data_IF_492486269635
#
_entry.id   IF_492486269635
#
_cell.length_a   1.000
_cell.length_b   1.000
_cell.length_c   1.000
_cell.angle_alpha   90.00
_cell.angle_beta   90.00
_cell.angle_gamma   90.00
#
_symmetry.space_group_name_H-M   'P 1'
#
loop_
_entity.id
_entity.type
_entity.pdbx_description
1 polymer ?
#
# COMPACT_ATOMS: atom_id res chain seq x y z
N UNK A 1 15.26 -30.51 -25.97
CA UNK A 1 15.99 -29.71 -25.54
C UNK A 1 16.08 -28.03 -25.99
N UNK A 2 15.54 -27.53 -25.26
CA UNK A 2 14.55 -26.04 -25.47
C UNK A 2 15.80 -24.63 -25.11
N UNK A 3 16.84 -24.87 -26.47
CA UNK A 3 17.77 -23.61 -26.60
C UNK A 3 17.11 -22.38 -25.34
N UNK A 4 18.01 -21.89 -24.26
CA UNK A 4 17.44 -20.65 -23.70
C UNK A 4 17.71 -19.58 -24.85
N UNK A 5 16.53 -18.43 -24.74
CA UNK A 5 16.65 -17.15 -25.91
C UNK A 5 17.96 -16.43 -25.85
N UNK A 6 19.03 -15.86 -26.40
CA UNK A 6 20.08 -15.42 -26.82
C UNK A 6 20.30 -14.20 -25.90
N UNK A 7 18.95 -13.29 -25.63
CA UNK A 7 19.66 -12.47 -24.10
C UNK A 7 19.89 -12.60 -22.70
N UNK A 8 19.77 -13.76 -22.90
CA UNK A 8 20.67 -14.30 -21.51
C UNK A 8 22.29 -14.22 -21.17
N UNK A 9 22.65 -14.05 -22.94
CA UNK A 9 24.01 -14.59 -23.00
C UNK A 9 25.16 -13.30 -22.45
N UNK A 10 24.63 -12.36 -22.40
CA UNK A 10 25.35 -10.70 -22.43
C UNK A 10 25.09 -10.05 -21.42
N UNK A 11 25.13 -11.15 -19.65
CA UNK A 11 25.50 -10.23 -18.45
C UNK A 11 26.74 -10.19 -17.76
N UNK A 12 27.57 -10.33 -18.49
CA UNK A 12 29.12 -9.96 -18.00
C UNK A 12 29.76 -8.70 -18.24
N UNK A 13 29.38 -7.34 -18.40
CA UNK A 13 29.16 -5.82 -18.39
C UNK A 13 29.47 -5.55 -16.65
N UNK A 14 30.31 -5.17 -16.77
CA UNK A 14 31.15 -4.23 -15.31
C UNK A 14 29.82 -3.51 -14.71
N UNK A 15 29.41 -3.37 -13.69
CA UNK A 15 27.62 -2.81 -13.44
C UNK A 15 28.60 -1.05 -13.24
N UNK A 16 28.06 -0.78 -14.28
CA UNK A 16 28.17 0.72 -14.89
C UNK A 16 27.08 1.15 -13.51
N UNK A 17 27.62 2.39 -12.85
CA UNK A 17 27.03 3.07 -11.32
C UNK A 17 26.01 3.88 -11.87
N UNK A 18 25.77 4.63 -13.56
CA UNK A 18 24.90 5.07 -13.46
C UNK A 18 23.52 4.82 -13.63
N UNK A 19 23.55 3.87 -13.90
CA UNK A 19 21.82 3.41 -14.13
C UNK A 19 21.09 3.42 -12.56
N UNK A 20 22.09 3.35 -11.37
CA UNK A 20 21.65 3.02 -10.31
C UNK A 20 22.05 4.71 -9.33
N UNK A 21 22.82 5.56 -9.94
CA UNK A 21 22.88 6.83 -9.82
C UNK A 21 21.48 7.67 -10.18
N UNK A 22 21.17 7.18 -11.51
CA UNK A 22 19.99 7.91 -12.22
C UNK A 22 18.56 7.75 -11.63
N UNK A 23 18.10 6.35 -10.95
CA UNK A 23 17.74 6.07 -10.27
C UNK A 23 17.23 6.99 -8.92
N UNK A 24 18.62 6.92 -8.35
CA UNK A 24 18.88 7.66 -7.04
C UNK A 24 18.85 9.14 -7.13
N UNK A 25 18.86 9.40 -8.10
CA UNK A 25 18.39 10.75 -8.83
C UNK A 25 17.19 10.96 -8.70
N UNK A 26 16.36 10.82 -9.48
CA UNK A 26 14.78 10.44 -9.89
C UNK A 26 14.25 10.45 -8.39
N UNK A 27 14.82 9.62 -7.31
CA UNK A 27 14.10 9.38 -6.00
C UNK A 27 14.66 10.21 -5.05
N UNK A 28 15.55 11.10 -5.13
CA UNK A 28 15.33 12.54 -4.66
C UNK A 28 15.07 13.06 -4.78
N UNK A 29 14.34 13.59 -6.23
CA UNK A 29 13.67 14.11 -7.06
C UNK A 29 11.89 14.37 -6.82
N UNK A 30 11.74 12.72 -6.41
CA UNK A 30 10.58 13.14 -6.25
C UNK A 30 10.40 13.09 -4.35
N UNK A 31 11.52 12.86 -3.74
CA UNK A 31 11.14 12.98 -2.34
C UNK A 31 11.69 14.61 -1.87
N UNK A 32 12.53 15.12 -2.70
CA UNK A 32 11.98 16.56 -3.04
C UNK A 32 10.66 17.57 -3.25
N UNK A 33 9.70 16.48 -4.22
CA UNK A 33 8.53 17.13 -4.63
C UNK A 33 7.62 16.86 -3.41
N UNK A 34 7.87 15.59 -3.06
CA UNK A 34 6.97 14.89 -2.08
C UNK A 34 6.90 15.77 -0.71
N UNK A 35 8.25 16.26 -0.52
CA UNK A 35 8.47 16.95 0.99
C UNK A 35 7.99 18.63 0.64
N UNK A 36 7.69 18.68 -0.69
CA UNK A 36 8.16 20.61 -0.84
C UNK A 36 6.37 20.92 -0.58
N UNK A 37 6.85 22.13 -0.10
CA UNK A 37 5.24 23.05 0.08
C UNK A 37 4.38 22.19 0.99
N UNK A 38 4.87 21.33 1.54
CA UNK A 38 3.75 20.41 3.05
C UNK A 38 3.09 21.65 3.73
N UNK A 39 1.85 21.63 4.00
CA UNK A 39 1.48 22.75 4.82
C UNK A 39 0.11 22.54 5.62
N UNK A 40 0.27 23.19 6.85
CA UNK A 40 -0.82 22.46 7.64
C UNK A 40 -0.96 21.03 8.15
N UNK A 41 -2.18 20.23 8.06
CA UNK A 41 -2.36 18.61 8.09
C UNK A 41 -2.33 17.86 7.39
N UNK A 42 -2.73 18.33 6.05
CA UNK A 42 -3.27 17.84 5.00
C UNK A 42 -5.13 17.77 4.61
N UNK A 43 -5.39 16.58 5.19
CA UNK A 43 -7.09 16.53 6.22
C UNK A 43 -6.99 16.95 7.17
N UNK A 44 -7.65 18.01 7.82
CA UNK A 44 -7.90 17.85 9.32
C UNK A 44 -8.47 17.01 9.81
N UNK A 45 -9.54 16.11 9.09
CA UNK A 45 -10.61 14.85 9.82
C UNK A 45 -9.58 13.81 10.21
N UNK A 46 -8.22 13.51 9.36
CA UNK A 46 -7.39 12.43 9.62
C UNK A 46 -6.19 12.48 10.42
N UNK A 47 -5.92 14.12 10.66
CA UNK A 47 -5.47 14.61 11.78
C UNK A 47 -5.68 14.85 13.04
N UNK A 48 -7.11 15.29 13.20
CA UNK A 48 -8.24 15.08 14.38
C UNK A 48 -7.42 13.35 15.05
N UNK A 49 -7.60 12.39 13.77
CA UNK A 49 -7.71 10.90 14.04
C UNK A 49 -6.34 10.73 14.74
N UNK A 50 -5.52 10.80 14.24
CA UNK A 50 -4.03 10.77 14.95
C UNK A 50 -3.97 11.37 16.09
N UNK A 51 -4.37 12.75 16.46
CA UNK A 51 -4.09 13.44 17.33
C UNK A 51 -4.94 12.40 18.28
N UNK A 52 -5.68 12.00 18.12
CA UNK A 52 -6.72 11.35 19.35
C UNK A 52 -6.30 9.95 19.66
N UNK A 53 -5.65 9.02 18.60
CA UNK A 53 -5.02 8.18 18.66
C UNK A 53 -3.62 7.89 19.50
N UNK A 54 -3.24 8.98 19.78
CA UNK A 54 -1.56 9.70 20.59
C UNK A 54 -2.30 9.39 22.45
N UNK A 55 -3.65 9.56 22.32
CA UNK A 55 -3.78 9.91 23.95
C UNK A 55 -3.93 8.80 24.54
N UNK A 56 -5.15 7.29 23.70
CA UNK A 56 -4.98 6.36 24.29
C UNK A 56 -5.16 4.77 23.33
N UNK A 57 -4.37 3.92 23.91
CA UNK A 57 -4.47 2.50 22.98
C UNK A 57 -6.18 2.33 22.24
N UNK A 58 -6.59 2.33 23.20
CA UNK A 58 -8.58 2.33 22.10
C UNK A 58 -8.37 3.08 21.40
N UNK A 59 -8.41 4.19 21.35
CA UNK A 59 -8.51 5.46 20.21
C UNK A 59 -7.27 4.88 19.44
N UNK A 60 -6.10 4.46 19.40
CA UNK A 60 -5.45 4.16 18.61
C UNK A 60 -6.00 1.96 17.82
N UNK A 61 -6.44 2.22 18.66
CA UNK A 61 -6.99 0.25 18.04
C UNK A 61 -7.76 0.97 17.04
N UNK A 62 -8.87 1.41 17.61
CA UNK A 62 -9.86 1.60 16.97
C UNK A 62 -10.32 2.86 15.44
N UNK A 63 -8.95 3.48 15.71
CA UNK A 63 -8.60 4.88 14.67
C UNK A 63 -9.88 6.05 15.03
N UNK A 64 -10.11 6.29 16.18
CA UNK A 64 -11.07 7.03 16.50
C UNK A 64 -10.85 8.40 16.37
N UNK A 65 -11.29 9.21 15.56
CA UNK A 65 -11.89 10.40 15.46
C UNK A 65 -11.48 11.63 16.62
N UNK A 66 -11.90 11.11 17.72
CA UNK A 66 -12.34 11.94 18.86
C UNK A 66 -11.49 11.88 19.88
N UNK A 67 -11.17 12.22 20.88
CA UNK A 67 -10.83 11.73 22.19
C UNK A 67 -11.33 10.80 23.31
N UNK A 68 -12.71 10.87 23.10
CA UNK A 68 -13.55 10.41 24.14
C UNK A 68 -13.76 9.03 23.65
N UNK A 69 -13.04 8.65 21.86
CA UNK A 69 -13.62 7.25 21.68
C UNK A 69 -15.04 6.93 21.13
N UNK A 70 -15.79 8.04 20.72
CA UNK A 70 -17.20 8.07 19.99
C UNK A 70 -17.33 7.62 18.70
N UNK A 71 -16.56 8.22 17.84
CA UNK A 71 -16.68 7.72 16.22
C UNK A 71 -15.14 7.43 15.92
N UNK A 72 -14.96 5.91 15.01
CA UNK A 72 -13.96 5.76 14.26
C UNK A 72 -13.78 6.47 12.84
N UNK A 73 -12.91 6.85 12.65
CA UNK A 73 -12.55 7.53 10.45
C UNK A 73 -13.32 6.26 10.04
N UNK A 74 -13.14 7.05 8.56
CA UNK A 74 -14.00 5.57 7.67
C UNK A 74 -13.02 5.10 6.65
N UNK A 75 -12.28 4.52 7.41
CA UNK A 75 -10.98 3.56 6.87
C UNK A 75 -10.40 2.91 7.87
N UNK A 76 -9.80 1.67 7.76
CA UNK A 76 -9.01 0.80 8.57
C UNK A 76 -7.96 1.84 9.01
N UNK A 77 -7.21 1.02 10.10
CA UNK A 77 -6.04 1.70 10.66
C UNK A 77 -4.43 1.94 10.48
N UNK A 78 -4.38 1.07 9.27
CA UNK A 78 -2.50 0.88 9.21
C UNK A 78 -1.98 2.14 8.53
N UNK A 79 -2.72 3.06 7.58
CA UNK A 79 -2.05 3.99 7.66
C UNK A 79 -1.94 5.56 8.77
N UNK A 80 -2.89 5.31 9.58
CA UNK A 80 -2.94 6.06 11.09
C UNK A 80 -2.11 5.84 11.71
N UNK A 81 -1.78 4.38 12.07
CA UNK A 81 -0.67 3.67 13.08
C UNK A 81 0.56 4.39 12.41
N UNK A 82 1.00 4.45 11.46
CA UNK A 82 2.09 4.78 10.95
C UNK A 82 1.94 6.31 10.84
N UNK A 83 1.59 7.30 10.64
CA UNK A 83 1.13 8.56 10.72
C UNK A 83 1.14 8.66 12.51
N UNK A 84 0.22 7.49 13.43
CA UNK A 84 0.49 8.35 14.37
C UNK A 84 1.71 7.62 15.57
N UNK A 85 2.35 6.58 14.53
CA UNK A 85 3.54 6.40 15.25
C UNK A 85 4.90 7.70 15.14
N UNK A 86 4.92 8.15 13.69
CA UNK A 86 5.50 9.61 13.01
C UNK A 86 5.27 10.35 14.54
N UNK A 87 3.98 10.76 14.39
CA UNK A 87 3.45 11.93 15.40
C UNK A 87 4.46 11.70 16.98
N UNK A 88 4.16 10.52 17.32
CA UNK A 88 4.63 10.34 18.49
C UNK A 88 6.05 10.27 19.05
N UNK A 89 7.04 9.88 17.96
CA UNK A 89 8.17 10.17 17.70
C UNK A 89 8.56 11.68 17.72
N UNK A 90 8.24 12.14 16.65
CA UNK A 90 8.66 13.43 16.56
C UNK A 90 8.10 14.55 17.04
N UNK A 91 6.92 13.99 18.00
CA UNK A 91 5.75 15.24 18.07
C UNK A 91 4.67 15.38 17.34
N UNK A 92 3.60 15.71 17.36
CA UNK A 92 2.33 16.02 17.04
C UNK A 92 2.42 17.37 16.17
N UNK A 93 2.51 16.97 14.77
CA UNK A 93 2.77 18.62 13.94
C UNK A 93 2.51 18.05 12.48
N UNK A 94 2.50 19.20 11.50
CA UNK A 94 2.31 18.90 10.12
C UNK A 94 3.14 18.30 9.26
N UNK A 95 3.96 18.32 9.54
CA UNK A 95 5.37 17.63 9.37
C UNK A 95 5.38 15.76 9.48
N UNK A 96 5.08 16.02 10.84
CA UNK A 96 5.05 14.55 11.49
C UNK A 96 3.73 13.68 11.16
N UNK A 97 3.08 14.54 10.57
CA UNK A 97 1.69 13.60 10.14
C UNK A 97 2.02 12.89 8.70
N UNK A 98 2.30 14.28 8.12
CA UNK A 98 2.54 14.29 6.30
C UNK A 98 3.73 13.69 6.08
N UNK A 99 4.97 13.74 6.83
CA UNK A 99 6.32 13.23 6.12
C UNK A 99 5.55 11.71 5.78
N UNK A 100 5.12 10.37 6.79
CA UNK A 100 4.91 9.45 5.79
C UNK A 100 4.76 8.86 4.75
N UNK A 101 3.41 9.89 4.22
CA UNK A 101 3.07 9.34 3.01
C UNK A 101 3.96 10.16 1.83
N UNK A 102 4.62 10.74 2.12
CA UNK A 102 5.96 11.61 1.44
C UNK A 102 7.11 10.80 1.01
N UNK A 103 7.41 9.64 2.55
CA UNK A 103 8.38 9.14 2.34
C UNK A 103 7.83 7.63 1.68
N UNK A 104 6.23 7.23 1.52
CA UNK A 104 5.89 6.58 0.81
C UNK A 104 6.24 6.97 -0.74
N UNK A 105 5.90 7.96 -0.80
CA UNK A 105 5.70 8.56 -2.48
C UNK A 105 7.41 7.92 -2.96
N UNK A 106 8.32 8.28 -2.96
CA UNK A 106 9.55 8.28 -2.69
C UNK A 106 10.41 6.93 -2.24
N UNK A 107 9.59 6.24 -2.05
CA UNK A 107 10.02 4.78 -2.00
C UNK A 107 9.28 3.95 -3.07
N UNK A 108 8.20 4.35 -3.32
CA UNK A 108 7.51 3.74 -4.08
C UNK A 108 8.33 4.38 -5.73
N UNK A 109 8.53 5.39 -5.75
CA UNK A 109 9.65 5.83 -6.96
C UNK A 109 10.54 4.80 -7.58
N UNK A 110 11.12 4.85 -6.06
CA UNK A 110 12.70 3.38 -5.86
C UNK A 110 11.98 2.12 -6.76
N UNK A 111 11.02 1.78 -5.91
CA UNK A 111 11.04 -0.08 -5.66
C UNK A 111 10.08 -0.13 -7.04
N UNK A 112 9.74 0.55 -8.10
CA UNK A 112 8.66 0.77 -9.50
C UNK A 112 9.96 0.47 -10.32
N UNK A 113 10.68 1.57 -9.89
CA UNK A 113 11.72 2.32 -10.91
C UNK A 113 12.82 1.00 -10.76
N UNK A 114 13.27 0.11 -9.91
CA UNK A 114 13.94 -0.93 -9.75
C UNK A 114 13.29 -2.81 -10.11
N UNK A 115 12.06 -2.10 -10.16
CA UNK A 115 11.62 -3.35 -10.54
C UNK A 115 11.16 -3.64 -11.49
N UNK A 116 10.58 -2.73 -12.86
CA UNK A 116 11.21 -1.85 -14.06
C UNK A 116 12.11 -2.46 -14.37
N UNK A 117 12.92 -1.67 -14.17
CA UNK A 117 14.43 -1.99 -14.58
C UNK A 117 15.34 -3.66 -14.89
N UNK A 118 14.57 -4.19 -13.43
CA UNK A 118 15.12 -5.47 -13.79
C UNK A 118 14.32 -6.37 -15.10
N UNK A 119 13.32 -6.27 -15.15
CA UNK A 119 12.35 -6.91 -16.02
C UNK A 119 12.60 -6.55 -17.07
N UNK A 120 12.61 -5.08 -18.11
CA UNK A 120 12.32 -4.31 -19.07
C UNK A 120 13.44 -3.57 -19.30
N UNK A 121 14.85 -3.39 -18.62
CA UNK A 121 15.92 -2.84 -18.57
C UNK A 121 15.99 -1.33 -17.91
N UNK A 122 17.20 -1.04 -17.91
CA UNK A 122 17.13 0.45 -17.92
C UNK A 122 16.46 1.40 -17.82
N UNK A 123 15.85 2.21 -19.32
CA UNK A 123 15.13 3.13 -19.86
C UNK A 123 14.10 2.83 -19.84
N UNK A 124 13.33 2.12 -19.74
CA UNK A 124 12.24 1.75 -18.84
C UNK A 124 11.69 1.76 -17.22
N UNK A 125 12.84 1.47 -16.83
CA UNK A 125 12.72 1.74 -15.40
C UNK A 125 13.37 3.12 -14.82
N UNK A 126 13.47 3.48 -15.53
CA UNK A 126 14.02 4.87 -15.43
C UNK A 126 13.11 6.17 -15.92
N UNK A 127 11.98 5.53 -16.74
CA UNK A 127 10.85 5.70 -17.63
C UNK A 127 9.84 5.91 -16.39
N UNK A 128 9.61 4.90 -16.10
CA UNK A 128 8.62 4.50 -14.96
C UNK A 128 8.57 5.10 -13.48
N UNK A 129 9.73 5.46 -13.73
CA UNK A 129 10.31 6.03 -11.87
C UNK A 129 10.09 7.48 -12.23
N UNK A 130 10.58 8.35 -13.37
CA UNK A 130 9.86 9.52 -13.57
C UNK A 130 8.13 9.88 -13.81
N UNK A 131 7.70 9.03 -14.73
CA UNK A 131 6.10 8.88 -14.44
C UNK A 131 5.51 8.79 -13.42
N UNK A 132 5.76 8.16 -12.56
CA UNK A 132 5.52 8.26 -10.92
C UNK A 132 5.90 9.32 -10.06
N UNK A 133 6.89 9.87 -10.26
CA UNK A 133 7.63 10.95 -9.52
C UNK A 133 7.20 12.33 -9.68
N UNK A 134 6.51 12.54 -11.24
CA UNK A 134 5.65 13.84 -12.19
C UNK A 134 4.64 13.63 -12.27
N UNK A 135 4.05 12.42 -11.26
CA UNK A 135 2.24 12.61 -11.88
C UNK A 135 1.66 13.29 -11.18
N UNK A 136 1.17 14.40 -11.68
CA UNK A 136 0.39 15.62 -10.33
C UNK A 136 -0.88 15.13 -9.42
N UNK A 137 -1.43 14.37 -10.19
CA UNK A 137 -2.24 13.13 -8.61
C UNK A 137 -1.43 12.79 -7.19
N UNK A 138 -0.36 11.82 -8.07
CA UNK A 138 0.40 11.20 -6.85
C UNK A 138 1.28 12.72 -5.65
N UNK A 139 1.91 13.27 -6.68
CA UNK A 139 2.03 14.51 -5.81
C UNK A 139 1.06 14.84 -4.73
N UNK A 140 0.00 15.52 -5.47
CA UNK A 140 -0.64 16.06 -4.57
C UNK A 140 -1.60 15.43 -3.64
N UNK A 141 -1.53 13.44 -3.56
CA UNK A 141 -1.65 12.71 -2.55
C UNK A 141 -0.53 12.66 -1.07
N UNK A 142 0.70 12.78 -1.96
CA UNK A 142 1.80 12.29 -0.93
C UNK A 142 1.83 13.53 -0.42
N UNK A 143 1.50 14.66 -0.65
CA UNK A 143 1.50 16.04 0.01
C UNK A 143 0.35 15.92 1.76
N UNK A 144 -0.14 15.15 1.60
CA UNK A 144 -1.50 14.84 2.16
C UNK A 144 -1.77 13.73 3.44
N UNK A 145 -2.11 13.52 4.26
CA UNK A 145 -2.56 12.46 5.23
C UNK A 145 -3.73 11.79 4.94
N UNK A 146 -3.92 11.56 3.72
CA UNK A 146 -5.05 10.50 3.24
C UNK A 146 -3.98 9.11 2.83
N UNK A 147 -4.67 7.84 3.15
CA UNK A 147 -4.27 6.38 3.12
C UNK A 147 -3.51 5.93 1.50
N UNK A 148 -3.51 7.00 0.88
CA UNK A 148 -3.57 6.48 -0.60
C UNK A 148 -1.79 6.67 -0.62
N UNK A 149 -0.95 7.25 -0.05
CA UNK A 149 0.59 7.43 -0.32
C UNK A 149 0.88 6.38 0.27
N UNK A 150 0.66 5.74 1.27
CA UNK A 150 1.08 4.29 2.10
C UNK A 150 0.46 3.08 1.19
N UNK A 151 -0.97 3.13 0.74
CA UNK A 151 -1.85 2.34 0.09
C UNK A 151 -0.90 2.27 -1.66
N UNK A 152 -0.46 3.08 -2.18
CA UNK A 152 0.52 3.26 -3.31
C UNK A 152 1.72 2.20 -2.79
N UNK A 153 2.56 2.14 -1.95
CA UNK A 153 3.78 1.54 -1.62
C UNK A 153 3.42 0.41 -1.54
N UNK A 154 2.35 -0.02 -0.84
CA UNK A 154 2.14 -1.56 -0.66
C UNK A 154 1.78 -1.84 -1.63
N UNK A 155 0.87 -1.29 -2.72
CA UNK A 155 0.34 -2.26 -4.23
C UNK A 155 2.05 -2.15 -5.03
N UNK A 156 2.85 -1.03 -4.82
CA UNK A 156 3.89 -1.56 -5.76
C UNK A 156 4.79 -2.47 -5.04
N UNK A 157 4.83 -2.54 -3.66
CA UNK A 157 5.64 -3.32 -2.91
C UNK A 157 5.20 -5.22 -3.54
N UNK A 158 3.81 -5.43 -3.78
CA UNK A 158 2.90 -6.47 -3.90
C UNK A 158 3.47 -6.38 -5.43
N UNK A 159 3.40 -6.23 -6.33
CA UNK A 159 3.87 -6.02 -7.73
C UNK A 159 5.19 -6.21 -7.67
N UNK A 160 6.25 -5.75 -6.91
CA UNK A 160 7.48 -6.05 -6.92
C UNK A 160 7.55 -8.28 -6.38
N UNK A 161 7.13 -7.96 -5.16
CA UNK A 161 6.59 -9.32 -4.88
C UNK A 161 6.06 -10.56 -5.71
N UNK A 162 5.25 -9.87 -6.61
CA UNK A 162 4.50 -10.74 -7.68
C UNK A 162 5.32 -10.79 -8.80
N UNK A 163 5.62 -9.58 -9.34
CA UNK A 163 7.47 -10.13 -9.72
C UNK A 163 8.27 -10.90 -9.49
N UNK A 164 9.12 -11.15 -8.50
CA UNK A 164 9.57 -12.19 -8.18
C UNK A 164 9.16 -13.67 -7.97
N UNK A 165 7.82 -13.20 -7.82
CA UNK A 165 7.27 -15.19 -8.09
C UNK A 165 7.03 -15.66 -8.98
N UNK A 166 6.52 -14.67 -10.37
CA UNK A 166 6.71 -14.70 -11.62
C UNK A 166 8.44 -15.17 -12.54
N UNK A 167 9.45 -14.67 -11.82
CA UNK A 167 10.63 -14.93 -12.27
C UNK A 167 10.72 -16.31 -11.47
N UNK A 168 10.70 -17.01 -10.16
CA UNK A 168 11.21 -17.94 -9.42
C UNK A 168 10.26 -19.10 -9.03
N UNK A 169 9.14 -19.10 -8.99
CA UNK A 169 7.89 -19.22 -8.95
C UNK A 169 8.16 -20.38 -7.51
N UNK A 170 8.50 -19.74 -6.51
CA UNK A 170 8.66 -20.01 -5.48
C UNK A 170 7.45 -19.23 -4.22
N UNK A 171 7.14 -19.99 -3.18
CA UNK A 171 5.86 -20.13 -2.82
C UNK A 171 5.87 -18.36 -1.61
N UNK A 172 7.09 -18.20 -1.15
CA UNK A 172 7.43 -17.36 -0.41
C UNK A 172 7.23 -16.24 -0.76
N UNK A 173 7.56 -15.96 -2.28
CA UNK A 173 7.29 -14.64 -3.17
C UNK A 173 5.62 -14.19 -3.56
N UNK A 174 4.79 -14.83 -3.34
CA UNK A 174 2.85 -15.05 -3.54
C UNK A 174 2.29 -15.43 -2.25
N UNK A 175 3.41 -15.50 -0.81
CA UNK A 175 2.83 -15.78 0.16
C UNK A 175 3.47 -13.67 0.91
N UNK A 176 4.20 -13.38 0.36
CA UNK A 176 4.57 -11.68 0.35
C UNK A 176 3.60 -10.92 -0.44
N UNK A 177 3.26 -11.32 -1.96
CA UNK A 177 2.42 -11.01 -2.55
C UNK A 177 0.87 -10.82 -1.96
N UNK A 178 0.49 -11.67 -1.03
CA UNK A 178 -0.98 -12.12 -0.52
C UNK A 178 -0.94 -11.37 1.12
N UNK A 179 0.25 -11.07 1.77
CA UNK A 179 0.47 -10.33 3.20
C UNK A 179 0.42 -8.70 2.19
N UNK A 180 0.98 -8.62 1.46
CA UNK A 180 1.16 -7.30 1.55
C UNK A 180 -0.52 -6.53 0.75
N UNK A 181 -1.03 -7.79 0.03
CA UNK A 181 -2.54 -7.22 -0.31
C UNK A 181 -3.24 -7.00 0.42
N UNK A 182 -3.05 -7.92 1.49
CA UNK A 182 -3.83 -8.09 3.33
C UNK A 182 -3.75 -6.51 4.04
N UNK A 183 -2.43 -5.77 4.18
CA UNK A 183 -2.05 -4.91 4.56
C UNK A 183 -2.59 -3.64 3.36
N UNK A 184 -2.63 -3.72 2.69
CA UNK A 184 -3.05 -2.66 1.66
C UNK A 184 -4.54 -2.53 1.45
N UNK A 185 -5.33 -3.90 2.06
CA UNK A 185 -6.98 -3.56 2.46
C UNK A 185 -7.30 -3.10 3.99
N UNK A 186 -6.20 -3.30 4.48
CA UNK A 186 -5.93 -2.90 6.15
C UNK A 186 -5.54 -1.02 5.92
N UNK A 187 -5.35 -0.86 5.01
CA UNK A 187 -5.08 0.77 4.39
C UNK A 187 -6.37 1.21 3.55
N UNK A 188 -6.79 0.94 2.47
CA UNK A 188 -8.04 1.42 2.04
C UNK A 188 -9.24 0.76 1.43
N UNK A 189 -9.05 -0.94 2.29
CA UNK A 189 -10.46 -1.45 2.40
C UNK A 189 -10.23 -2.00 0.36
N UNK A 190 -11.37 -2.16 0.19
CA UNK A 190 -11.93 -3.01 -1.60
C UNK A 190 -10.84 -1.89 -2.47
N UNK A 191 -10.55 -0.52 -2.41
CA UNK A 191 -9.69 0.44 -3.47
C UNK A 191 -7.71 -0.39 -3.43
N UNK A 192 -7.92 -1.52 -2.72
CA UNK A 192 -6.45 -1.78 -2.59
C UNK A 192 -6.50 -3.19 -3.66
N UNK A 193 -7.80 -3.97 -3.94
CA UNK A 193 -7.99 -5.18 -4.34
C UNK A 193 -8.22 -4.87 -5.55
N UNK A 194 -8.13 -3.83 -6.69
CA UNK A 194 -8.00 -3.38 -8.24
C UNK A 194 -6.89 -3.82 -8.42
N UNK A 195 -5.67 -4.00 -7.90
CA UNK A 195 -4.79 -4.81 -9.07
C UNK A 195 -4.78 -6.44 -8.30
N UNK A 196 -5.16 -6.50 -6.99
CA UNK A 196 -5.20 -8.24 -7.01
C UNK A 196 -5.85 -9.44 -8.19
N UNK A 197 -6.66 -9.14 -8.80
CA UNK A 197 -6.86 -10.28 -9.80
C UNK A 197 -5.90 -9.92 -11.07
N UNK A 198 -5.34 -9.20 -11.17
CA UNK A 198 -4.37 -9.11 -12.54
C UNK A 198 -2.89 -9.43 -11.78
N UNK A 199 -2.46 -9.58 -10.52
CA UNK A 199 -1.25 -10.30 -10.18
C UNK A 199 -1.63 -11.93 -9.84
N UNK A 200 -2.47 -12.13 -9.50
CA UNK A 200 -3.17 -13.59 -9.24
C UNK A 200 -3.14 -14.49 -10.70
N UNK A 201 -4.15 -13.57 -12.02
CA UNK A 201 -4.16 -14.10 -13.03
C UNK A 201 -2.36 -13.77 -13.84
N UNK A 202 -2.03 -13.09 -13.72
CA UNK A 202 0.01 -13.23 -13.89
C UNK A 202 0.27 -14.41 -13.75
N UNK A 203 0.04 -14.78 -12.42
CA UNK A 203 0.78 -15.62 -11.80
C UNK A 203 0.45 -17.30 -12.07
N UNK A 204 -1.06 -17.23 -12.49
CA UNK A 204 -1.53 -18.54 -12.91
C UNK A 204 -1.44 -19.18 -14.39
N UNK A 205 -0.91 -17.60 -14.96
CA UNK A 205 -0.74 -18.28 -17.01
C UNK A 205 0.72 -17.94 -16.88
N UNK A 206 1.68 -17.71 -16.20
CA UNK A 206 3.06 -17.29 -15.97
C UNK A 206 4.05 -17.92 -15.33
N UNK A 207 3.62 -17.74 -13.80
CA UNK A 207 5.18 -18.83 -13.08
C UNK A 207 5.29 -20.22 -13.53
N UNK A 208 6.79 -20.15 -13.18
CA UNK A 208 7.33 -21.40 -13.65
C UNK A 208 7.18 -22.84 -13.07
N UNK A 209 6.04 -23.48 -12.23
CA UNK A 209 5.08 -24.41 -12.26
C UNK A 209 3.77 -25.13 -12.88
N UNK A 210 4.04 -26.61 -12.03
CA UNK A 210 2.47 -26.91 -13.11
C UNK A 210 1.11 -26.36 -12.71
N UNK A 211 0.36 -26.65 -12.93
CA UNK A 211 -0.88 -25.70 -12.66
C UNK A 211 -1.54 -26.12 -11.37
N UNK A 212 -1.33 -27.51 -11.01
CA UNK A 212 -2.21 -27.75 -9.75
C UNK A 212 -0.95 -26.81 -8.51
N UNK A 213 0.14 -26.80 -8.82
CA UNK A 213 1.09 -25.77 -7.81
C UNK A 213 0.78 -24.20 -7.77
N UNK A 214 0.27 -23.89 -9.35
CA UNK A 214 -0.14 -22.78 -9.11
C UNK A 214 -1.03 -22.27 -8.33
N UNK A 215 -2.40 -22.96 -8.34
CA UNK A 215 -3.22 -23.30 -7.60
C UNK A 215 -3.37 -22.88 -6.50
N UNK A 216 -2.45 -24.20 -5.99
CA UNK A 216 -2.32 -24.24 -4.41
C UNK A 216 -1.55 -22.51 -3.74
N UNK A 217 -0.63 -22.42 -4.33
CA UNK A 217 -0.06 -21.25 -4.05
C UNK A 217 -1.06 -19.70 -3.96
N UNK A 218 -1.87 -19.76 -5.00
CA UNK A 218 -2.45 -18.43 -5.01
C UNK A 218 -3.60 -18.86 -3.99
N UNK A 219 -4.27 -20.53 -4.02
CA UNK A 219 -5.06 -20.31 -2.64
C UNK A 219 -4.39 -19.86 -1.25
N UNK A 220 -3.67 -20.71 -1.30
CA UNK A 220 -2.90 -19.58 0.24
C UNK A 220 -2.03 -18.54 -0.15
N UNK A 221 -1.99 -18.24 -0.44
CA UNK A 221 -1.65 -17.04 -0.51
C UNK A 221 -3.52 -16.13 -0.30
N UNK A 222 -3.83 -16.15 -1.15
CA UNK A 222 -5.76 -15.57 -1.25
C UNK A 222 -6.02 -15.78 0.06
N UNK A 223 -6.07 -16.89 0.47
CA UNK A 223 -6.56 -17.14 2.35
C UNK A 223 -5.79 -16.55 3.18
N UNK A 224 -4.14 -16.20 2.98
CA UNK A 224 -4.18 -15.01 3.81
C UNK A 224 -4.25 -13.76 3.76
N UNK A 225 -4.34 -13.16 2.39
CA UNK A 225 -5.12 -12.12 2.30
C UNK A 225 -6.33 -11.88 3.13
N UNK A 226 -7.28 -12.85 2.71
CA UNK A 226 -8.69 -13.04 3.18
C UNK A 226 -8.37 -13.19 4.93
N UNK A 227 -7.46 -13.76 5.47
CA UNK A 227 -7.10 -13.07 6.83
C UNK A 227 -6.64 -11.93 7.37
N UNK A 228 -5.50 -11.76 6.78
CA UNK A 228 -5.16 -10.05 7.15
C UNK A 228 -6.43 -8.94 6.70
N UNK A 229 -7.04 -9.16 5.75
CA UNK A 229 -8.16 -8.29 5.52
C UNK A 229 -9.26 -8.16 6.66
N UNK A 230 -9.39 -9.38 6.90
CA UNK A 230 -11.06 -9.63 8.29
C UNK A 230 -9.81 -9.30 9.34
N UNK A 231 -9.13 -9.32 9.28
CA UNK A 231 -8.77 -9.32 10.96
C UNK A 231 -9.10 -7.89 12.02
N UNK A 232 -9.28 -6.80 11.64
CA UNK A 232 -9.28 -5.51 12.33
C UNK A 232 -10.68 -5.47 12.55
N UNK A 233 -11.43 -5.20 11.12
CA UNK A 233 -12.67 -5.37 10.34
C UNK A 233 -13.56 -6.19 11.99
N UNK A 234 -13.48 -7.95 11.72
CA UNK A 234 -13.90 -8.45 12.50
C UNK A 234 -13.73 -8.04 14.11
N UNK A 235 -12.44 -7.80 14.20
CA UNK A 235 -12.48 -7.56 15.85
C UNK A 235 -12.97 -6.13 16.29
N UNK A 236 -13.57 -5.22 15.14
CA UNK A 236 -13.99 -4.20 15.39
C UNK A 236 -15.79 -4.62 15.53
N UNK A 237 -15.80 -5.70 14.53
CA UNK A 237 -17.35 -5.70 14.53
C UNK A 237 -17.75 -6.84 15.52
N UNK A 238 -17.04 -7.54 16.45
CA UNK A 238 -17.61 -8.49 17.06
C UNK A 238 -17.19 -7.93 18.62
N UNK A 239 -16.80 -6.73 18.67
CA UNK A 239 -16.59 -6.25 19.92
C UNK A 239 -18.08 -5.33 19.98
N UNK A 240 -18.77 -5.57 21.39
CA UNK A 240 -19.69 -4.94 21.67
C UNK A 240 -19.82 -3.75 21.37
N UNK A 241 -21.02 -2.85 20.76
CA UNK A 241 -21.05 -1.47 20.54
C UNK A 241 -21.19 -0.80 21.73
N UNK A 242 -21.31 -1.06 22.79
CA UNK A 242 -21.21 -0.31 23.87
C UNK A 242 -19.80 -0.26 24.61
N UNK A 243 -18.73 -1.14 23.83
CA UNK A 243 -17.10 -0.73 24.37
C UNK A 243 -16.39 -0.31 22.96
N UNK A 244 -17.06 -0.18 21.74
CA UNK A 244 -16.06 0.59 21.11
C UNK A 244 -17.17 1.82 20.39
N UNK A 245 -15.54 2.69 19.61
CA UNK A 245 -16.65 3.63 18.89
C UNK A 245 -17.60 3.48 17.81
N UNK A 246 -18.43 4.20 17.32
CA UNK A 246 -19.46 4.30 15.98
C UNK A 246 -18.55 4.17 14.95
N UNK A 247 -18.52 3.13 13.89
CA UNK A 247 -17.95 3.23 12.93
C UNK A 247 -18.58 4.28 11.47
N UNK A 248 -17.01 5.19 11.57
CA UNK A 248 -17.44 6.25 10.74
C UNK A 248 -17.91 5.96 9.29
N UNK A 249 -19.07 6.75 8.92
CA UNK A 249 -19.57 6.52 7.22
C UNK A 249 -19.94 5.57 7.42
N UNK A 250 -20.58 4.50 8.37
CA UNK A 250 -21.74 3.01 7.77
C UNK A 250 -23.25 3.54 8.41
N UNK A 251 -23.72 3.20 7.82
CA UNK A 251 -25.33 3.11 8.69
C UNK A 251 -25.88 2.59 9.26
N UNK A 252 -24.78 1.44 10.09
CA UNK A 252 -25.71 0.54 10.61
C UNK A 252 -23.99 -0.12 11.50
N UNK A 253 -23.72 0.63 11.87
CA UNK A 253 -21.64 0.51 12.74
C UNK A 253 -21.39 -0.84 12.57
N UNK A 254 -20.80 -0.83 10.98
CA UNK A 254 -19.99 -2.47 10.76
C UNK A 254 -19.13 -2.29 10.05
N UNK A 255 -18.07 -2.29 10.31
CA UNK A 255 -16.65 -2.00 9.20
C UNK A 255 -16.65 -2.71 7.97
N UNK A 256 -17.25 -4.13 8.40
CA UNK A 256 -17.55 -4.75 6.84
C UNK A 256 -18.89 -3.82 6.06
N UNK A 257 -19.88 -3.81 6.40
CA UNK A 257 -20.78 -2.89 5.70
C UNK A 257 -19.71 -1.70 5.15
N UNK A 258 -19.09 -0.84 5.84
CA UNK A 258 -18.66 0.16 5.38
C UNK A 258 -17.50 -0.18 4.19
N UNK A 259 -16.36 -1.08 4.21
CA UNK A 259 -15.51 -1.79 3.44
C UNK A 259 -16.21 -2.20 2.00
N UNK A 260 -17.32 -3.14 2.38
CA UNK A 260 -17.92 -3.61 0.96
C UNK A 260 -18.88 -2.53 0.25
N UNK A 261 -20.13 -1.60 1.34
CA UNK A 261 -20.49 -0.70 0.80
C UNK A 261 -20.18 0.78 0.02
N UNK A 262 -19.61 1.91 1.22
CA UNK A 262 -19.23 3.21 1.12
C UNK A 262 -17.92 3.26 0.61
N UNK A 263 -17.09 2.15 0.72
CA UNK A 263 -15.44 2.35 0.25
C UNK A 263 -15.34 1.43 -0.51
N UNK A 264 -16.27 0.42 -1.16
CA UNK A 264 -16.20 -0.47 -2.20
C UNK A 264 -17.82 -0.37 -3.35
N UNK A 265 -18.98 -1.05 -3.39
CA UNK A 265 -19.41 -1.26 -4.48
C UNK A 265 -20.17 0.06 -4.57
N UNK A 266 -20.53 1.48 -3.91
CA UNK A 266 -20.82 2.81 -3.97
C UNK A 266 -20.19 3.66 -4.91
N UNK A 267 -18.57 2.99 -4.69
CA UNK A 267 -17.93 3.99 -5.39
C UNK A 267 -17.60 3.46 -7.02
N UNK A 268 -17.99 2.23 -7.42
CA UNK A 268 -18.08 2.18 -8.60
C UNK A 268 -19.68 2.16 -9.36
N UNK A 269 -20.76 2.03 -8.68
CA UNK A 269 -21.92 2.38 -9.05
C UNK A 269 -22.51 3.75 -9.06
N UNK A 270 -21.71 4.89 -8.37
CA UNK A 270 -22.00 6.32 -9.00
C UNK A 270 -22.49 6.67 -7.51
N UNK A 271 -22.90 5.79 -6.12
CA UNK A 271 -23.63 6.19 -4.90
C UNK A 271 -24.13 7.66 -4.48
#
# INVERSE_FOLDING_TARGET
MIEAPAFLADRRRRSSLLPHLALAAVTVLAGVLDFWALRGYGNDYYAAAVRSMLQSWHNLFYASFDPAGFVSVDKPPVAFWIETLSAKVFGFSGLSVLAPSAVAGAVSVLVLGRTVMRTWGTASGLVAALVLALTPVALVVNRSNNPDGILVLELVLAAWAGTRALESGRLRWVILTGVLMGLAFETKMLAAYLVLPGLAVAYLLAAPRSWPVRLGHVGLAGALTVVLSAAWLLAVDLTPASQRPWVGSSQDNSEISLATGYNGLQRILGG
#
